data_IF_825872088607
#
_entry.id   IF_825872088607
#
_cell.length_a   1.000
_cell.length_b   1.000
_cell.length_c   1.000
_cell.angle_alpha   90.00
_cell.angle_beta   90.00
_cell.angle_gamma   90.00
#
_symmetry.space_group_name_H-M   'P 1'
#
loop_
_entity.id
_entity.type
_entity.pdbx_description
1 polymer ?
#
# COMPACT_ATOMS: atom_id res chain seq x y z
N UNK A 1 10.46 19.56 -0.73
CA UNK A 1 9.63 18.19 -0.52
C UNK A 1 8.00 18.24 -1.07
N UNK A 2 8.11 17.55 -2.34
CA UNK A 2 6.55 17.65 -3.45
C UNK A 2 5.58 16.17 -2.75
N UNK A 3 4.51 16.47 -1.93
CA UNK A 3 3.09 16.09 -1.98
C UNK A 3 2.64 15.70 -2.79
N UNK A 4 2.27 14.46 -3.40
CA UNK A 4 1.32 13.79 -4.25
C UNK A 4 0.04 14.20 -4.33
N UNK A 5 -1.16 14.74 -4.34
CA UNK A 5 -2.38 14.24 -3.83
C UNK A 5 -3.03 12.87 -5.29
N UNK A 6 -2.70 12.06 -5.33
CA UNK A 6 -3.23 11.24 -6.61
C UNK A 6 -4.83 10.34 -5.62
N UNK A 7 -5.66 10.85 -6.98
CA UNK A 7 -6.63 10.16 -7.16
C UNK A 7 -6.52 8.36 -7.58
N UNK A 8 -7.22 7.62 -6.52
CA UNK A 8 -6.97 6.39 -6.79
C UNK A 8 -8.09 5.61 -8.03
N UNK A 9 -7.99 5.58 -9.44
CA UNK A 9 -8.85 4.70 -10.03
C UNK A 9 -8.73 3.12 -9.77
N UNK A 10 -10.36 3.02 -9.91
CA UNK A 10 -10.37 1.69 -9.33
C UNK A 10 -10.35 0.29 -10.73
N UNK A 11 -9.62 -0.22 -10.18
CA UNK A 11 -9.47 -1.28 -11.21
C UNK A 11 -10.30 -2.72 -11.34
N UNK A 12 -11.18 -2.54 -12.06
CA UNK A 12 -12.33 -3.53 -11.96
C UNK A 12 -12.00 -4.49 -12.82
N UNK A 13 -11.39 -5.87 -12.40
CA UNK A 13 -11.48 -7.12 -13.22
C UNK A 13 -10.48 -8.06 -13.53
N UNK A 14 -10.74 -9.23 -12.99
CA UNK A 14 -9.38 -10.48 -12.59
C UNK A 14 -8.38 -10.44 -11.96
N UNK A 15 -8.56 -10.47 -10.76
CA UNK A 15 -7.64 -9.84 -9.25
C UNK A 15 -6.15 -10.74 -9.91
N UNK A 16 -5.78 -11.76 -10.32
CA UNK A 16 -4.62 -12.26 -11.12
C UNK A 16 -3.87 -11.64 -11.97
N UNK A 17 -5.00 -11.07 -12.67
CA UNK A 17 -4.22 -10.91 -14.56
C UNK A 17 -3.98 -9.29 -14.29
N UNK A 18 -4.81 -8.90 -13.78
CA UNK A 18 -5.00 -7.24 -13.56
C UNK A 18 -3.55 -6.72 -13.02
N UNK A 19 -3.60 -7.70 -11.55
CA UNK A 19 -2.46 -7.60 -11.35
C UNK A 19 -0.97 -7.70 -11.58
N UNK A 20 -1.03 -8.81 -12.26
CA UNK A 20 0.13 -9.52 -12.88
C UNK A 20 0.49 -8.24 -14.18
N UNK A 21 -0.40 -8.13 -14.94
CA UNK A 21 -0.51 -6.44 -16.15
C UNK A 21 -0.03 -5.66 -15.39
N UNK A 22 -0.30 -5.08 -14.04
CA UNK A 22 0.08 -3.86 -13.65
C UNK A 22 1.25 -4.23 -12.61
N UNK A 23 1.78 -5.39 -12.49
CA UNK A 23 3.45 -5.25 -12.07
C UNK A 23 4.17 -5.20 -13.20
N UNK A 24 4.27 -5.93 -14.05
CA UNK A 24 4.96 -6.15 -15.56
C UNK A 24 5.33 -4.85 -16.45
N UNK A 25 4.17 -4.17 -16.31
CA UNK A 25 3.79 -2.98 -17.53
C UNK A 25 3.70 -1.56 -17.27
N UNK A 26 3.22 -1.51 -15.77
CA UNK A 26 3.09 -0.38 -14.98
C UNK A 26 4.35 0.33 -15.00
N UNK A 27 4.32 2.23 -15.22
CA UNK A 27 5.07 2.75 -14.34
C UNK A 27 5.33 2.66 -12.95
N UNK A 28 6.84 3.18 -12.35
CA UNK A 28 6.69 2.86 -10.68
C UNK A 28 5.93 3.97 -10.18
N UNK A 29 5.44 5.05 -10.85
CA UNK A 29 4.00 5.78 -9.67
C UNK A 29 2.93 4.92 -9.93
N UNK A 30 2.52 4.42 -11.27
CA UNK A 30 1.49 3.35 -11.16
C UNK A 30 1.38 1.84 -10.63
N UNK A 31 2.68 1.69 -10.35
CA UNK A 31 2.94 0.48 -9.68
C UNK A 31 2.92 0.75 -7.92
N UNK A 32 3.33 2.14 -7.39
CA UNK A 32 3.21 2.40 -5.68
C UNK A 32 1.43 2.73 -5.33
N UNK A 33 0.95 2.94 -7.01
CA UNK A 33 -0.67 3.03 -6.36
C UNK A 33 -1.50 1.93 -6.18
N UNK A 34 -0.70 0.66 -6.57
CA UNK A 34 -1.05 -0.54 -6.82
C UNK A 34 -0.58 -1.50 -5.12
N UNK A 35 1.05 -0.88 -4.33
CA UNK A 35 0.96 -0.83 -3.42
C UNK A 35 0.06 -0.40 -2.45
N UNK A 36 -0.34 0.86 -2.29
CA UNK A 36 -1.34 1.53 -1.69
C UNK A 36 -2.51 0.75 -1.72
N UNK A 37 -2.89 0.55 -2.53
CA UNK A 37 -3.86 -0.29 -3.01
C UNK A 37 -4.17 -2.14 -2.02
N UNK A 38 -3.21 -2.21 -2.20
CA UNK A 38 -2.82 -3.58 -0.81
C UNK A 38 -3.02 -3.24 0.20
N UNK A 39 -2.28 -2.13 0.91
CA UNK A 39 -2.35 -1.35 1.80
C UNK A 39 -3.88 -1.14 2.29
N UNK A 40 -4.56 -0.42 1.59
CA UNK A 40 -5.54 0.40 1.63
C UNK A 40 -6.61 -1.09 2.06
N UNK A 41 -6.69 -1.78 1.13
CA UNK A 41 -7.54 -3.21 1.24
C UNK A 41 -7.21 -4.26 2.46
N UNK A 42 -6.31 -4.54 3.16
CA UNK A 42 -5.89 -5.05 4.29
C UNK A 42 -5.98 -4.32 5.31
N UNK A 43 -6.06 -3.03 5.62
CA UNK A 43 -5.60 -2.22 6.70
C UNK A 43 -7.15 -1.57 6.81
N UNK A 44 -7.70 -0.84 5.46
CA UNK A 44 -9.04 0.27 5.86
C UNK A 44 -10.07 -0.38 4.61
N UNK A 45 -10.29 -1.86 4.58
CA UNK A 45 -11.39 -2.36 3.89
C UNK A 45 -11.15 -1.44 2.31
N UNK A 46 -10.59 -0.91 1.64
CA UNK A 46 -10.51 -0.22 0.60
C UNK A 46 -11.28 1.18 0.46
N UNK A 47 -11.06 1.53 1.79
CA UNK A 47 -11.11 3.01 1.89
C UNK A 47 -10.16 4.18 1.84
N UNK A 48 -9.63 4.05 0.86
CA UNK A 48 -8.39 5.02 0.22
C UNK A 48 -8.17 6.06 1.43
N UNK A 49 -7.38 6.23 2.35
CA UNK A 49 -7.06 7.36 3.43
C UNK A 49 -5.96 7.63 3.31
N UNK A 50 -5.12 6.87 2.77
CA UNK A 50 -3.47 6.92 2.89
C UNK A 50 -3.14 7.96 2.57
N UNK A 51 -1.55 8.45 2.82
CA UNK A 51 -1.20 9.57 2.45
C UNK A 51 0.48 8.49 1.79
N UNK A 52 1.14 9.63 1.16
CA UNK A 52 2.42 8.62 0.90
C UNK A 52 3.28 10.10 0.36
N UNK A 53 4.68 9.81 0.68
CA UNK A 53 5.75 10.75 0.37
C UNK A 53 6.83 9.94 -0.34
N UNK A 54 7.54 10.31 -1.64
CA UNK A 54 9.14 9.79 -1.73
C UNK A 54 9.79 10.81 -1.26
N UNK A 55 10.90 10.52 -0.48
CA UNK A 55 11.91 11.40 -0.38
C UNK A 55 13.37 10.59 -0.29
N UNK A 56 14.01 11.16 -1.50
CA UNK A 56 15.59 10.87 -1.61
C UNK A 56 14.97 9.20 -3.04
N UNK A 57 15.24 8.44 -1.96
CA UNK A 57 15.02 7.15 -2.87
C UNK A 57 13.92 5.95 -2.17
N UNK A 58 13.05 6.48 -0.94
CA UNK A 58 12.55 5.97 0.23
C UNK A 58 10.65 6.26 -0.24
N UNK A 59 10.00 5.63 -0.52
CA UNK A 59 8.76 5.48 -0.24
C UNK A 59 8.21 5.68 1.01
N UNK A 60 7.68 6.03 1.72
CA UNK A 60 6.95 6.56 3.05
C UNK A 60 5.63 6.50 2.55
N UNK A 61 4.43 5.92 3.53
CA UNK A 61 3.13 5.45 3.75
C UNK A 61 2.76 5.97 4.70
N UNK A 62 1.72 6.93 5.39
CA UNK A 62 1.65 7.40 6.48
C UNK A 62 -0.68 7.43 6.76
N UNK A 63 -0.88 7.29 7.80
CA UNK A 63 -2.38 7.18 7.93
C UNK A 63 -1.92 8.30 9.51
N UNK A 64 -2.60 9.54 8.76
CA UNK A 64 -3.05 10.37 10.01
C UNK A 64 -1.81 10.80 10.46
N UNK A 65 -0.50 11.12 9.90
CA UNK A 65 0.84 11.22 10.50
C UNK A 65 1.37 9.94 11.05
N UNK A 66 1.30 8.80 10.64
CA UNK A 66 1.95 7.84 11.83
C UNK A 66 1.87 6.91 10.22
N UNK A 67 3.42 6.72 10.44
CA UNK A 67 4.48 6.10 9.69
C UNK A 67 3.95 4.70 9.56
N UNK A 68 3.27 3.98 8.44
CA UNK A 68 2.47 2.63 8.47
C UNK A 68 3.37 1.79 7.58
N UNK A 69 4.20 2.44 6.68
CA UNK A 69 4.95 2.02 5.53
C UNK A 69 6.46 2.43 4.92
N UNK A 70 7.58 1.93 5.58
CA UNK A 70 8.86 2.33 4.49
C UNK A 70 9.30 1.23 3.78
N UNK A 71 9.69 1.88 2.55
CA UNK A 71 10.47 0.64 1.77
C UNK A 71 11.60 1.43 0.65
N UNK A 72 12.66 1.21 0.61
CA UNK A 72 13.45 2.01 -0.50
C UNK A 72 12.69 1.55 -1.64
N UNK A 73 12.81 2.57 -2.87
CA UNK A 73 11.97 1.88 -4.71
C UNK A 73 13.30 1.08 -5.44
N UNK A 74 14.29 0.73 -4.65
CA UNK A 74 14.82 -0.52 -4.86
C UNK A 74 13.88 -2.06 -4.69
N UNK A 75 13.23 -1.61 -3.94
CA UNK A 75 13.09 -3.07 -3.34
C UNK A 75 11.59 -2.62 -3.93
N UNK A 76 11.08 -1.77 -4.29
CA UNK A 76 9.35 -1.71 -5.33
C UNK A 76 9.56 -2.52 -6.24
N UNK A 77 11.03 -2.06 -7.04
CA UNK A 77 10.94 -2.81 -8.05
C UNK A 77 11.53 -4.08 -8.49
N UNK A 78 11.88 -4.32 -6.90
CA UNK A 78 12.23 -5.88 -6.78
C UNK A 78 10.54 -6.60 -6.74
N UNK A 79 9.30 -5.88 -6.18
CA UNK A 79 8.43 -6.52 -6.49
C UNK A 79 7.82 -6.97 -7.62
N UNK A 80 8.09 -5.92 -8.45
CA UNK A 80 7.58 -6.29 -9.99
C UNK A 80 7.94 -8.24 -10.55
N UNK A 81 9.43 -8.61 -10.05
CA UNK A 81 9.68 -10.05 -10.52
C UNK A 81 9.01 -11.34 -9.94
N UNK A 82 8.19 -10.93 -8.56
CA UNK A 82 8.04 -12.09 -7.96
C UNK A 82 6.47 -12.67 -8.15
N UNK A 83 5.81 -13.54 -7.20
CA UNK A 83 4.61 -13.71 -7.69
C UNK A 83 3.49 -12.55 -7.17
N UNK A 84 2.54 -12.52 -7.29
CA UNK A 84 1.22 -11.45 -6.82
C UNK A 84 0.92 -11.88 -5.28
N UNK A 85 0.78 -12.91 -5.15
CA UNK A 85 0.72 -13.51 -3.41
C UNK A 85 1.54 -13.77 -2.69
N UNK A 86 2.59 -13.62 -2.99
CA UNK A 86 3.85 -13.64 -2.37
C UNK A 86 4.40 -11.90 -2.16
N UNK A 87 4.48 -11.03 -3.21
CA UNK A 87 4.03 -10.07 -3.15
C UNK A 87 3.66 -9.06 -1.86
N UNK A 88 2.02 -9.51 -1.80
CA UNK A 88 0.96 -9.22 -0.95
C UNK A 88 1.32 -9.64 0.78
N UNK A 89 1.96 -10.57 0.42
CA UNK A 89 2.63 -11.83 2.06
C UNK A 89 3.68 -10.69 2.38
N UNK A 90 4.10 -10.11 1.38
CA UNK A 90 6.04 -9.02 1.70
C UNK A 90 4.85 -7.78 2.48
N UNK A 91 4.14 -7.51 2.06
CA UNK A 91 3.82 -5.93 2.00
C UNK A 91 2.83 -6.07 3.79
N UNK A 92 1.72 -6.92 3.65
CA UNK A 92 1.34 -7.39 5.32
C UNK A 92 2.31 -7.85 6.02
N UNK A 93 3.00 -8.71 5.75
CA UNK A 93 4.43 -8.66 7.15
C UNK A 93 5.15 -7.18 7.40
N UNK A 94 5.37 -6.10 6.69
CA UNK A 94 6.18 -4.99 6.84
C UNK A 94 5.25 -4.72 7.52
N UNK A 95 4.42 -4.48 6.95
CA UNK A 95 2.96 -3.64 8.13
C UNK A 95 2.63 -4.13 9.73
N UNK A 96 2.75 -5.40 10.12
CA UNK A 96 2.57 -6.03 11.06
C UNK A 96 4.05 -5.59 11.59
N UNK A 97 4.70 -5.82 11.28
CA UNK A 97 6.22 -5.27 11.76
C UNK A 97 6.42 -4.21 12.27
N UNK A 98 5.45 -3.12 11.99
CA UNK A 98 5.08 -1.76 12.65
C UNK A 98 4.02 -2.29 13.64
N UNK A 99 3.35 -3.19 14.22
CA UNK A 99 2.25 -3.49 15.11
C UNK A 99 0.86 -2.85 14.60
N UNK A 100 0.94 -2.93 13.18
CA UNK A 100 -0.51 -2.84 12.32
C UNK A 100 -1.06 -4.20 12.24
N UNK A 101 -2.37 -4.29 13.32
CA UNK A 101 -2.98 -5.59 12.69
C UNK A 101 -4.00 -5.41 10.61
N UNK A 102 -3.36 -6.09 10.46
CA UNK A 102 -3.93 -6.13 8.87
C UNK A 102 -5.50 -7.74 9.00
N UNK A 103 -5.63 -7.97 10.33
CA UNK A 103 -7.01 -8.64 10.27
C UNK A 103 -8.34 -7.77 9.99
N UNK A 104 -9.12 -7.78 8.92
CA UNK A 104 -10.09 -6.98 8.12
C UNK A 104 -11.41 -7.11 8.78
N UNK A 105 -11.64 -8.02 10.05
CA UNK A 105 -12.22 -7.41 11.29
C UNK A 105 -11.83 -6.96 12.37
N UNK A 106 -11.20 -6.53 12.15
CA UNK A 106 -10.34 -5.97 13.66
C UNK A 106 -10.52 -4.54 14.01
N UNK A 107 -11.23 -3.78 14.05
CA UNK A 107 -11.50 -2.21 15.07
C UNK A 107 -9.90 -1.19 14.98
N UNK A 108 -9.38 -1.32 14.17
CA UNK A 108 -8.49 -0.18 13.93
C UNK A 108 -9.09 1.29 13.61
N UNK A 109 -9.92 1.14 12.70
CA UNK A 109 -10.58 2.15 12.57
C UNK A 109 -11.38 2.94 13.37
N UNK A 110 -12.24 1.81 14.64
CA UNK A 110 -12.89 2.61 15.81
C UNK A 110 -12.06 2.93 16.78
N UNK A 111 -10.90 2.30 16.92
CA UNK A 111 -9.87 2.83 18.48
C UNK A 111 -9.02 3.98 18.11
N UNK A 112 -8.28 4.53 16.63
CA UNK A 112 -8.09 5.62 16.59
C UNK A 112 -9.28 6.85 16.25
N UNK A 113 -10.37 6.85 16.12
CA UNK A 113 -11.66 8.18 15.78
C UNK A 113 -12.55 8.08 16.83
N UNK A 114 -12.37 6.95 18.06
CA UNK A 114 -13.25 7.34 19.50
C UNK A 114 -12.24 7.78 20.11
N UNK A 115 -10.87 7.80 20.67
CA UNK A 115 -10.23 8.23 20.89
C UNK A 115 -9.54 9.77 20.77
N UNK A 116 -9.85 10.23 19.61
CA UNK A 116 -9.97 11.65 19.17
C UNK A 116 -10.88 12.74 19.99
#
# INVERSE_FOLDING_TARGET
MKSYNVELKKVSGGSGFASSMIRLNANTKQYINHILYVIDKNLFGDEHVLEYTIDEEKLNVDFHGKQIFTTILSEVEKFRSISANEFEKRIIKAIEAKGFNTDKENEYYMKVFNEG
#
